data_IF_759607783480
#
_entry.id   IF_759607783480
#
_cell.length_a   1.000
_cell.length_b   1.000
_cell.length_c   1.000
_cell.angle_alpha   90.00
_cell.angle_beta   90.00
_cell.angle_gamma   90.00
#
_symmetry.space_group_name_H-M   'P 1'
#
loop_
_entity.id
_entity.type
_entity.pdbx_description
1 polymer ?
#
# COMPACT_ATOMS: atom_id res chain seq x y z
N UNK A 1 34.25 0.87 4.16
CA UNK A 1 33.04 -0.03 3.51
C UNK A 1 31.85 0.10 4.80
N UNK A 2 30.86 0.63 4.21
CA UNK A 2 29.60 0.96 5.33
C UNK A 2 29.02 -0.90 5.27
N UNK A 3 29.05 -1.05 6.68
CA UNK A 3 27.92 -2.18 7.02
C UNK A 3 26.70 -1.66 7.18
N UNK A 4 26.20 -2.79 6.46
CA UNK A 4 24.32 -2.67 6.36
C UNK A 4 24.16 -3.18 7.65
N UNK A 5 23.27 -2.26 8.44
CA UNK A 5 22.87 -2.71 10.17
C UNK A 5 21.63 -3.65 9.92
N UNK A 6 21.72 -4.06 11.13
CA UNK A 6 20.91 -5.37 10.91
C UNK A 6 19.37 -5.14 11.08
N UNK A 7 19.33 -3.95 11.31
CA UNK A 7 17.30 -3.41 11.01
C UNK A 7 17.43 -3.93 9.79
N UNK A 8 18.39 -3.53 8.75
CA UNK A 8 18.04 -3.05 7.67
C UNK A 8 17.64 -4.17 6.32
N UNK A 9 17.64 -5.21 7.35
CA UNK A 9 17.72 -6.54 6.86
C UNK A 9 16.15 -7.13 6.75
N UNK A 10 15.25 -8.09 6.10
CA UNK A 10 13.83 -8.30 6.29
C UNK A 10 13.67 -9.68 6.86
N UNK A 11 12.67 -9.56 6.97
CA UNK A 11 12.98 -11.30 7.83
C UNK A 11 13.17 -12.53 7.17
N UNK A 12 12.61 -12.65 5.63
CA UNK A 12 12.95 -13.25 5.04
C UNK A 12 14.51 -13.58 4.72
N UNK A 13 15.42 -12.67 4.39
CA UNK A 13 16.72 -12.13 4.48
C UNK A 13 17.52 -12.88 5.96
N UNK A 14 17.16 -12.39 6.63
CA UNK A 14 17.28 -12.81 8.08
C UNK A 14 17.01 -14.37 8.21
N UNK A 15 16.05 -14.89 7.80
CA UNK A 15 15.73 -16.44 7.97
C UNK A 15 16.88 -17.39 7.23
N UNK A 16 17.27 -16.67 5.89
CA UNK A 16 18.54 -17.26 4.44
C UNK A 16 19.78 -16.84 5.88
N UNK A 17 20.06 -16.00 6.18
CA UNK A 17 21.34 -16.01 6.90
C UNK A 17 21.20 -16.54 8.01
N UNK A 18 20.15 -17.25 9.06
CA UNK A 18 20.74 -17.68 10.02
C UNK A 18 20.44 -19.06 9.39
N UNK A 19 20.10 -19.48 8.00
CA UNK A 19 20.22 -20.48 7.52
C UNK A 19 21.21 -21.23 6.95
N UNK A 20 22.49 -19.81 6.37
CA UNK A 20 23.31 -19.98 5.67
C UNK A 20 24.54 -20.58 7.05
N UNK A 21 24.10 -19.97 8.72
CA UNK A 21 25.11 -19.80 9.59
C UNK A 21 24.64 -21.14 10.86
N UNK A 22 23.46 -21.54 10.25
CA UNK A 22 23.20 -22.91 10.68
C UNK A 22 22.55 -22.33 12.49
N UNK A 23 21.70 -21.26 12.40
CA UNK A 23 21.12 -20.80 13.72
C UNK A 23 19.58 -20.95 13.78
N UNK A 24 18.97 -21.25 14.63
CA UNK A 24 18.01 -21.44 14.30
C UNK A 24 16.61 -20.41 14.06
N UNK A 25 15.80 -20.63 12.38
CA UNK A 25 15.19 -20.05 12.12
C UNK A 25 13.66 -18.94 12.47
N UNK A 26 13.33 -19.96 13.56
CA UNK A 26 12.13 -18.91 14.73
C UNK A 26 12.12 -18.31 14.78
N UNK A 27 11.16 -17.48 15.02
CA UNK A 27 11.25 -16.14 16.06
C UNK A 27 10.67 -14.91 15.45
N UNK A 28 10.59 -14.00 15.93
CA UNK A 28 10.43 -12.52 15.72
C UNK A 28 11.49 -12.09 14.85
N UNK A 29 11.47 -10.89 14.55
CA UNK A 29 12.94 -9.71 13.57
C UNK A 29 14.14 -9.49 14.58
N UNK A 30 13.42 -9.53 15.44
CA UNK A 30 14.32 -8.94 16.47
C UNK A 30 14.96 -10.18 17.48
N UNK A 31 14.75 -11.12 17.60
CA UNK A 31 14.87 -12.57 18.00
C UNK A 31 16.17 -12.83 17.00
N UNK A 32 15.73 -12.78 15.75
CA UNK A 32 16.83 -13.71 14.38
C UNK A 32 17.75 -12.81 14.76
N UNK A 33 17.87 -11.32 14.46
CA UNK A 33 19.26 -10.44 14.49
C UNK A 33 19.73 -10.74 15.66
N UNK A 34 19.22 -10.65 16.63
CA UNK A 34 19.28 -10.73 18.36
C UNK A 34 20.80 -12.41 18.39
N UNK A 35 20.18 -13.37 17.76
CA UNK A 35 20.88 -14.90 17.80
C UNK A 35 22.42 -14.76 16.97
N UNK A 36 21.74 -14.02 15.30
CA UNK A 36 22.67 -13.98 14.82
C UNK A 36 24.10 -12.69 14.92
N UNK A 37 23.36 -11.99 15.64
CA UNK A 37 24.87 -11.02 16.35
C UNK A 37 25.39 -11.68 17.21
N UNK A 38 24.71 -12.44 18.53
CA UNK A 38 24.95 -13.60 19.58
C UNK A 38 26.44 -15.22 18.96
N UNK A 39 25.67 -15.17 17.79
CA UNK A 39 26.37 -16.20 17.20
C UNK A 39 27.71 -15.75 16.77
N UNK A 40 27.83 -14.74 15.35
CA UNK A 40 29.05 -14.26 14.79
C UNK A 40 28.36 -12.63 14.87
N UNK A 41 29.73 -11.92 15.73
CA UNK A 41 29.64 -9.99 15.03
C UNK A 41 30.07 -9.68 14.17
N UNK A 42 30.59 -10.13 13.37
CA UNK A 42 31.09 -10.24 12.03
C UNK A 42 30.62 -10.69 10.90
N UNK A 43 29.35 -11.01 10.93
CA UNK A 43 28.07 -12.01 10.20
C UNK A 43 28.00 -10.48 8.95
N UNK A 44 27.36 -9.15 10.10
CA UNK A 44 27.02 -8.14 9.46
C UNK A 44 27.91 -7.44 8.21
N UNK A 45 29.23 -7.71 8.53
CA UNK A 45 30.30 -7.30 7.82
C UNK A 45 30.68 -7.91 6.45
N UNK A 46 30.72 -9.36 6.64
CA UNK A 46 30.70 -10.24 5.50
C UNK A 46 29.56 -10.30 4.28
N UNK A 47 28.04 -9.87 4.85
CA UNK A 47 26.94 -10.02 3.94
C UNK A 47 26.97 -8.43 2.98
N UNK A 48 28.15 -7.85 3.78
CA UNK A 48 27.47 -6.53 2.91
C UNK A 48 28.30 -6.67 1.25
N UNK A 49 29.25 -7.71 1.19
CA UNK A 49 29.96 -8.18 -0.19
C UNK A 49 28.75 -9.16 -1.40
N UNK A 50 28.45 -9.62 -0.56
CA UNK A 50 27.48 -10.91 -0.97
C UNK A 50 26.57 -10.47 -2.02
N UNK A 51 25.40 -9.51 -1.47
CA UNK A 51 24.59 -8.79 -2.00
C UNK A 51 24.80 -7.98 -3.17
N UNK A 52 25.89 -7.27 -3.58
CA UNK A 52 26.33 -6.48 -4.51
C UNK A 52 26.42 -7.63 -6.03
N UNK A 53 26.22 -8.66 -5.68
CA UNK A 53 26.46 -9.30 -7.01
C UNK A 53 25.16 -10.26 -6.98
N UNK A 54 24.40 -10.44 -7.72
CA UNK A 54 23.51 -10.33 -8.55
C UNK A 54 22.05 -9.97 -8.95
N UNK A 55 21.13 -9.81 -10.31
CA UNK A 55 19.73 -9.80 -10.22
C UNK A 55 19.87 -11.16 -9.93
N UNK A 56 18.16 -11.16 -9.27
CA UNK A 56 18.11 -12.61 -8.99
C UNK A 56 17.69 -13.44 -10.08
N UNK A 57 18.36 -14.29 -10.42
CA UNK A 57 18.32 -15.63 -11.12
C UNK A 57 17.89 -16.24 -10.07
N UNK A 58 16.22 -16.70 -9.46
CA UNK A 58 15.43 -17.92 -9.20
C UNK A 58 16.16 -18.94 -9.91
N UNK A 59 17.23 -19.78 -9.56
CA UNK A 59 18.14 -21.35 -10.07
C UNK A 59 17.51 -21.95 -8.52
N UNK A 60 16.82 -23.11 -8.56
CA UNK A 60 16.39 -23.86 -7.72
C UNK A 60 17.92 -24.63 -7.15
N UNK A 61 17.90 -25.02 -5.92
CA UNK A 61 19.37 -26.03 -4.89
C UNK A 61 18.79 -27.47 -5.58
N UNK A 62 19.73 -27.69 -6.47
CA UNK A 62 20.31 -29.08 -6.99
C UNK A 62 20.80 -29.56 -5.52
N UNK A 63 19.98 -30.69 -4.96
CA UNK A 63 21.24 -31.44 -4.31
C UNK A 63 21.77 -32.74 -5.27
N UNK A 64 22.82 -32.50 -5.06
CA UNK A 64 23.47 -33.72 -5.76
C UNK A 64 23.02 -35.10 -5.15
N UNK A 65 23.00 -36.12 -5.84
CA UNK A 65 22.67 -37.89 -5.76
C UNK A 65 22.87 -38.21 -7.50
N UNK A 66 23.78 -39.46 -7.29
CA UNK A 66 24.01 -40.30 -8.32
C UNK A 66 23.00 -41.05 -9.08
N UNK A 67 22.83 -41.23 -10.15
CA UNK A 67 22.53 -42.14 -10.88
C UNK A 67 21.05 -42.10 -11.44
N UNK A 68 20.41 -41.60 -12.59
CA UNK A 68 19.67 -42.03 -13.71
C UNK A 68 17.83 -42.22 -12.88
N UNK A 69 17.03 -41.07 -13.33
CA UNK A 69 16.23 -41.25 -13.95
C UNK A 69 15.44 -39.64 -13.87
N UNK A 70 14.87 -39.62 -14.95
CA UNK A 70 14.21 -37.98 -15.35
C UNK A 70 12.74 -38.17 -14.94
N UNK A 71 13.12 -38.37 -14.14
CA UNK A 71 11.32 -37.35 -13.12
C UNK A 71 11.12 -36.12 -13.66
N UNK A 72 9.61 -35.70 -14.19
CA UNK A 72 9.64 -34.07 -14.56
C UNK A 72 9.25 -33.73 -13.09
N UNK A 73 10.22 -33.10 -12.55
CA UNK A 73 9.73 -32.55 -11.38
C UNK A 73 8.32 -30.95 -11.78
N UNK A 74 7.80 -31.07 -11.38
CA UNK A 74 6.65 -30.17 -11.44
C UNK A 74 7.20 -28.58 -10.58
N UNK A 75 7.47 -27.79 -10.72
CA UNK A 75 7.73 -26.81 -10.31
C UNK A 75 6.24 -26.15 -9.32
N UNK A 76 6.03 -26.63 -8.46
CA UNK A 76 4.57 -25.90 -7.72
C UNK A 76 4.88 -24.70 -7.11
N UNK A 77 4.39 -23.92 -7.94
CA UNK A 77 4.78 -22.66 -7.38
C UNK A 77 3.88 -22.72 -5.96
N UNK A 78 4.85 -21.85 -4.65
CA UNK A 78 4.22 -22.21 -3.59
C UNK A 78 2.90 -21.88 -3.43
N UNK A 79 1.92 -22.13 -2.66
CA UNK A 79 0.61 -21.70 -2.45
C UNK A 79 0.85 -20.13 -2.10
N UNK A 80 1.48 -19.30 -1.19
CA UNK A 80 1.73 -18.40 -1.01
C UNK A 80 1.80 -18.08 -2.33
N UNK A 81 3.17 -17.66 -3.02
CA UNK A 81 3.52 -16.85 -4.20
C UNK A 81 1.62 -17.16 -5.01
N UNK A 82 1.49 -18.22 -5.21
CA UNK A 82 -0.09 -18.45 -6.35
C UNK A 82 -0.85 -17.11 -5.72
N UNK A 83 -1.25 -16.73 -4.32
CA UNK A 83 -1.88 -16.02 -3.59
C UNK A 83 -2.07 -14.67 -3.67
N UNK A 84 -0.60 -14.63 -3.55
CA UNK A 84 0.26 -13.39 -3.90
C UNK A 84 -0.32 -12.83 -5.64
N UNK A 85 0.23 -13.47 -6.44
CA UNK A 85 0.01 -13.21 -7.83
C UNK A 85 -1.58 -13.39 -7.93
N UNK A 86 -2.58 -14.02 -7.91
CA UNK A 86 -3.94 -13.31 -6.99
C UNK A 86 -4.40 -12.23 -6.98
N UNK A 87 -3.97 -11.75 -5.99
CA UNK A 87 -3.73 -10.53 -5.27
C UNK A 87 -3.33 -9.35 -6.48
N UNK A 88 -2.08 -9.60 -7.01
CA UNK A 88 -1.33 -8.31 -7.89
C UNK A 88 -2.28 -8.08 -8.82
N UNK A 89 -3.14 -9.51 -9.20
CA UNK A 89 -4.00 -9.67 -11.06
C UNK A 89 -5.63 -8.67 -10.50
N UNK A 90 -6.08 -8.80 -9.15
CA UNK A 90 -6.55 -8.30 -8.55
C UNK A 90 -6.62 -6.59 -8.27
N UNK A 91 -5.40 -6.61 -7.95
CA UNK A 91 -5.67 -4.89 -7.56
C UNK A 91 -5.08 -3.93 -9.38
N UNK A 92 -4.22 -4.81 -9.94
CA UNK A 92 -4.21 -4.23 -11.61
C UNK A 92 -5.26 -3.90 -11.97
N UNK A 93 -6.22 -5.39 -11.79
CA UNK A 93 -7.57 -4.83 -12.27
C UNK A 93 -8.39 -3.70 -11.85
N UNK A 94 -8.59 -3.26 -10.90
CA UNK A 94 -9.22 -2.28 -9.82
C UNK A 94 -8.51 -0.98 -10.60
N UNK A 95 -7.12 -0.95 -10.20
CA UNK A 95 -5.90 0.09 -10.88
C UNK A 95 -6.81 -0.02 -11.99
N UNK A 96 -6.86 0.02 -13.08
CA UNK A 96 -7.16 0.00 -14.44
C UNK A 96 -8.52 0.41 -14.11
N UNK A 97 -9.77 -0.23 -13.84
CA UNK A 97 -10.89 0.87 -13.68
C UNK A 97 -11.14 2.17 -13.07
N UNK A 98 -10.22 2.36 -12.28
CA UNK A 98 -10.28 3.50 -11.44
C UNK A 98 -9.39 4.78 -12.49
N UNK A 99 -8.33 4.55 -13.45
CA UNK A 99 -7.51 5.22 -14.40
C UNK A 99 -8.84 4.98 -15.24
N UNK A 100 -9.48 4.33 -15.43
CA UNK A 100 -10.58 4.48 -16.76
C UNK A 100 -11.93 5.31 -16.00
N UNK A 101 -12.26 5.38 -14.83
CA UNK A 101 -12.97 6.14 -13.65
C UNK A 101 -13.17 7.57 -13.94
N UNK A 102 -11.34 8.00 -13.89
CA UNK A 102 -10.51 8.89 -14.11
C UNK A 102 -10.92 10.16 -15.53
N UNK A 103 -10.14 8.89 -15.97
CA UNK A 103 -10.23 9.63 -17.78
C UNK A 103 -12.25 9.90 -18.05
N UNK A 104 -12.84 8.87 -17.75
CA UNK A 104 -13.79 9.04 -18.01
C UNK A 104 -14.57 10.94 -17.27
N UNK A 105 -14.33 10.80 -15.90
CA UNK A 105 -14.64 12.09 -15.42
C UNK A 105 -14.22 13.26 -15.78
N UNK A 106 -12.63 13.09 -15.71
CA UNK A 106 -11.71 14.18 -16.57
C UNK A 106 -12.39 14.11 -18.42
N UNK A 107 -12.82 13.53 -19.06
CA UNK A 107 -13.61 13.75 -20.52
C UNK A 107 -15.17 14.49 -20.00
N UNK A 108 -15.81 14.06 -18.75
CA UNK A 108 -17.20 14.91 -19.25
C UNK A 108 -16.76 16.00 -18.03
N UNK A 109 -15.97 16.57 -17.26
CA UNK A 109 -15.34 17.49 -17.05
C UNK A 109 -14.78 18.64 -18.38
N UNK A 110 -14.23 17.59 -18.92
CA UNK A 110 -13.64 18.34 -20.15
C UNK A 110 -14.62 18.90 -21.44
N UNK A 111 -15.57 17.90 -21.61
CA UNK A 111 -16.68 18.20 -22.20
C UNK A 111 -17.80 19.25 -22.17
N UNK A 112 -17.30 19.77 -20.88
CA UNK A 112 -18.94 20.79 -20.72
C UNK A 112 -18.48 22.12 -21.00
N UNK A 113 -18.99 22.96 -21.98
CA UNK A 113 -18.73 23.86 -22.59
C UNK A 113 -18.46 25.25 -21.61
N UNK A 114 -18.87 25.11 -20.01
CA UNK A 114 -18.84 26.04 -18.93
C UNK A 114 -18.36 25.61 -17.75
N UNK A 115 -17.23 25.94 -17.99
CA UNK A 115 -16.92 25.79 -16.74
C UNK A 115 -15.70 27.13 -16.86
N UNK A 116 -16.50 28.19 -17.09
CA UNK A 116 -15.93 29.49 -16.33
C UNK A 116 -16.61 29.57 -15.04
N UNK A 117 -16.17 28.91 -14.31
CA UNK A 117 -16.39 29.40 -12.71
C UNK A 117 -15.81 28.98 -11.91
N UNK A 118 -14.67 29.18 -12.28
CA UNK A 118 -13.31 29.63 -10.93
C UNK A 118 -13.94 30.56 -10.19
N UNK A 119 -14.63 31.66 -10.19
CA UNK A 119 -14.99 32.69 -9.19
C UNK A 119 -16.22 32.41 -8.73
N UNK A 120 -16.86 31.38 -7.62
CA UNK A 120 -18.44 31.67 -7.65
C UNK A 120 -17.89 30.47 -5.84
N UNK A 121 -16.88 30.04 -5.63
CA UNK A 121 -16.41 29.20 -4.47
C UNK A 121 -16.53 30.09 -3.59
N UNK A 122 -16.70 31.73 -3.15
CA UNK A 122 -16.60 32.51 -1.97
C UNK A 122 -17.92 33.06 -1.72
N UNK A 123 -18.66 32.69 -2.33
CA UNK A 123 -20.43 33.10 -2.00
C UNK A 123 -21.02 31.69 -0.95
N UNK A 124 -20.82 30.38 -1.74
CA UNK A 124 -21.88 29.47 -0.88
C UNK A 124 -20.90 29.11 0.55
N UNK A 125 -19.67 29.49 1.23
CA UNK A 125 -19.34 29.53 2.25
C UNK A 125 -20.31 30.51 3.16
N UNK A 126 -20.41 31.90 2.87
CA UNK A 126 -21.42 32.64 3.35
C UNK A 126 -22.64 32.10 3.35
N UNK A 127 -23.39 32.20 2.35
CA UNK A 127 -24.72 31.19 2.37
C UNK A 127 -25.12 29.98 3.70
N UNK A 128 -24.28 29.45 3.65
CA UNK A 128 -23.79 28.05 4.49
C UNK A 128 -24.18 28.75 5.89
N UNK A 129 -22.93 29.67 6.08
CA UNK A 129 -22.88 30.28 7.28
C UNK A 129 -24.42 31.34 8.08
N UNK A 130 -25.01 32.04 6.88
CA UNK A 130 -26.06 32.46 7.03
C UNK A 130 -27.12 31.38 7.67
N UNK A 131 -27.30 30.08 6.70
CA UNK A 131 -28.30 29.13 6.94
C UNK A 131 -28.37 28.57 8.37
N UNK A 132 -26.52 28.49 8.61
CA UNK A 132 -26.19 28.10 9.88
C UNK A 132 -26.73 28.83 11.40
N UNK A 133 -26.81 29.98 11.06
CA UNK A 133 -27.45 31.20 12.14
C UNK A 133 -28.90 30.64 12.27
N UNK A 134 -29.77 31.12 10.95
CA UNK A 134 -30.86 30.75 10.86
C UNK A 134 -31.58 29.64 11.32
N UNK A 135 -30.44 28.29 11.93
CA UNK A 135 -31.33 26.98 12.21
C UNK A 135 -30.64 27.02 13.50
N UNK A 136 -29.87 27.79 13.94
CA UNK A 136 -29.76 28.37 15.88
C UNK A 136 -30.72 28.81 16.06
N UNK A 137 -31.63 29.81 15.29
CA UNK A 137 -32.32 30.72 15.97
C UNK A 137 -33.70 29.92 15.66
N UNK A 138 -33.57 28.74 15.66
CA UNK A 138 -35.01 27.61 14.81
C UNK A 138 -35.50 27.18 15.79
N UNK A 139 -35.84 28.06 16.87
CA UNK A 139 -36.62 27.20 18.41
C UNK A 139 -37.98 25.78 17.52
N UNK A 140 -38.45 25.98 16.74
CA UNK A 140 -39.44 24.77 16.20
C UNK A 140 -40.83 25.23 17.03
N UNK A 141 -40.55 26.09 18.23
CA UNK A 141 -42.07 26.53 18.48
C UNK A 141 -42.27 28.18 18.17
N UNK A 142 -44.14 27.86 17.89
CA UNK A 142 -44.78 28.64 17.23
C UNK A 142 -44.17 29.09 16.18
N UNK A 143 -45.03 28.87 14.72
CA UNK A 143 -45.03 29.79 13.57
C UNK A 143 -44.09 30.38 13.20
N UNK A 144 -42.93 29.64 13.53
CA UNK A 144 -42.05 30.67 12.32
C UNK A 144 -41.48 30.33 11.44
N UNK A 145 -41.76 29.06 10.98
CA UNK A 145 -41.41 28.37 9.43
C UNK A 145 -41.96 29.66 8.43
N UNK A 146 -42.91 29.95 8.17
CA UNK A 146 -43.08 31.27 7.40
C UNK A 146 -41.93 31.68 7.15
N UNK A 147 -41.62 32.32 8.09
CA UNK A 147 -40.64 33.72 8.31
C UNK A 147 -39.38 32.87 7.99
N UNK A 148 -39.39 31.94 8.64
CA UNK A 148 -37.93 31.36 8.13
C UNK A 148 -37.69 30.87 6.81
N UNK A 149 -38.91 30.32 6.31
CA UNK A 149 -39.04 29.72 4.73
C UNK A 149 -39.06 30.96 4.25
N UNK A 150 -39.04 32.02 3.89
CA UNK A 150 -39.13 33.55 3.42
C UNK A 150 -37.60 34.00 3.43
N UNK A 151 -36.86 33.99 4.62
CA UNK A 151 -35.12 33.88 5.25
C UNK A 151 -34.62 33.20 4.66
N UNK A 152 -35.01 32.20 3.76
CA UNK A 152 -33.93 31.23 3.31
C UNK A 152 -34.33 31.30 1.85
N UNK A 153 -35.52 31.60 1.52
CA UNK A 153 -35.65 32.09 -0.56
C UNK A 153 -34.74 33.70 -0.84
N UNK A 154 -34.56 33.86 0.44
CA UNK A 154 -33.86 35.71 -0.11
C UNK A 154 -32.60 35.16 0.04
N UNK A 155 -32.06 33.70 0.26
CA UNK A 155 -30.48 34.22 0.04
C UNK A 155 -29.92 33.27 -1.13
N UNK A 156 -31.00 32.61 -1.82
CA UNK A 156 -30.94 32.04 -2.91
C UNK A 156 -30.66 33.29 -4.33
#
# INVERSE_FOLDING_TARGET
>A
METRKPTSYTVLELKEIAKSEGVATNGTKAELIRRLTEHRADVWADLSEVISVSPIRASPSTVTQELGETVPVRDEIPDIVRRELELLRREKELLEREVELLRRESALRGTSPLSVTNSQRSNSNASINNVAGLLSEFTGADDSFPKWKKQVEMLQ
#
